data_IF_723633459445
#
_entry.id   IF_723633459445
#
_cell.length_a   1.000
_cell.length_b   1.000
_cell.length_c   1.000
_cell.angle_alpha   90.00
_cell.angle_beta   90.00
_cell.angle_gamma   90.00
#
_symmetry.space_group_name_H-M   'P 1'
#
loop_
_entity.id
_entity.type
_entity.pdbx_description
1 polymer ?
#
# COMPACT_ATOMS: atom_id res chain seq x y z
N UNK A 1 -3.59 -47.87 -6.43
CA UNK A 1 -3.32 -46.99 -7.05
C UNK A 1 -1.42 -46.95 -5.88
N UNK A 2 0.06 -47.26 -6.62
CA UNK A 2 0.95 -47.55 -5.53
C UNK A 2 1.66 -46.71 -6.27
N UNK A 3 1.56 -45.99 -4.84
CA UNK A 3 2.69 -44.59 -5.39
C UNK A 3 4.50 -44.98 -4.99
N UNK A 4 4.34 -45.15 -6.61
CA UNK A 4 6.42 -45.36 -6.84
C UNK A 4 6.95 -44.00 -5.93
N UNK A 5 6.87 -44.18 -4.45
CA UNK A 5 8.36 -43.84 -4.21
C UNK A 5 9.91 -44.60 -4.11
N UNK A 6 9.76 -44.56 -6.16
CA UNK A 6 11.31 -45.20 -6.08
C UNK A 6 12.60 -44.19 -5.19
N UNK A 7 12.69 -44.84 -4.46
CA UNK A 7 14.04 -44.00 -3.48
C UNK A 7 15.04 -43.48 -4.08
N UNK A 8 15.26 -42.83 -4.82
CA UNK A 8 15.99 -41.79 -5.81
C UNK A 8 17.48 -41.46 -5.01
N UNK A 9 18.21 -42.06 -4.91
CA UNK A 9 19.17 -41.46 -3.53
C UNK A 9 19.69 -39.90 -4.28
N UNK A 10 19.38 -39.20 -3.41
CA UNK A 10 19.86 -37.69 -4.15
C UNK A 10 20.79 -37.78 -3.58
N UNK A 11 22.07 -36.93 -4.32
CA UNK A 11 23.36 -36.57 -3.40
C UNK A 11 22.89 -35.38 -2.31
N UNK A 12 23.56 -35.59 -1.43
CA UNK A 12 23.45 -35.13 -0.22
C UNK A 12 23.99 -33.30 -0.80
N UNK A 13 25.30 -33.42 -1.48
CA UNK A 13 25.82 -31.84 -1.99
C UNK A 13 24.25 -31.32 -2.91
N UNK A 14 23.64 -31.55 -3.82
CA UNK A 14 22.18 -31.58 -4.42
C UNK A 14 21.74 -30.91 -3.38
N UNK A 15 21.12 -31.84 -2.38
CA UNK A 15 20.17 -31.26 -1.32
C UNK A 15 20.42 -29.86 0.07
N UNK A 16 21.94 -30.01 -0.01
CA UNK A 16 21.95 -28.60 0.60
C UNK A 16 22.40 -27.07 -0.27
N UNK A 17 22.27 -27.46 -1.90
CA UNK A 17 22.06 -26.61 -2.50
C UNK A 17 21.26 -26.09 -3.12
N UNK A 18 20.23 -27.11 -3.14
CA UNK A 18 18.59 -26.24 -3.34
C UNK A 18 18.20 -26.10 -2.30
N UNK A 19 18.40 -26.79 -0.94
CA UNK A 19 18.16 -26.07 0.41
C UNK A 19 19.27 -24.75 0.73
N UNK A 20 20.03 -24.27 0.08
CA UNK A 20 20.42 -22.55 0.30
C UNK A 20 19.92 -21.88 -0.61
N UNK A 21 19.37 -22.38 -1.90
CA UNK A 21 18.73 -21.90 -2.73
C UNK A 21 17.63 -21.23 -2.06
N UNK A 22 16.72 -22.04 -1.77
CA UNK A 22 15.46 -21.91 -0.87
C UNK A 22 15.30 -20.86 -0.09
N UNK A 23 16.49 -20.60 0.70
CA UNK A 23 16.52 -19.77 1.54
C UNK A 23 16.84 -18.51 1.86
N UNK A 24 16.35 -17.26 2.07
CA UNK A 24 16.56 -16.01 2.02
C UNK A 24 17.89 -15.13 2.16
N UNK A 25 18.67 -14.39 1.58
CA UNK A 25 19.87 -14.29 1.50
C UNK A 25 20.15 -13.72 2.73
N UNK A 26 19.61 -13.17 3.41
CA UNK A 26 20.61 -13.40 5.06
C UNK A 26 20.54 -13.95 5.64
N UNK A 27 19.84 -15.50 5.81
CA UNK A 27 20.14 -16.67 6.14
C UNK A 27 21.52 -17.19 5.09
N UNK A 28 21.17 -17.11 4.07
CA UNK A 28 22.43 -17.56 3.31
C UNK A 28 23.62 -17.24 3.42
N UNK A 29 23.92 -15.73 3.58
CA UNK A 29 25.29 -15.35 4.03
C UNK A 29 25.43 -15.95 5.26
N UNK A 30 24.77 -15.78 6.36
CA UNK A 30 25.52 -16.58 7.61
C UNK A 30 25.36 -17.58 7.73
N UNK A 31 25.04 -18.68 6.88
CA UNK A 31 25.39 -20.27 6.66
C UNK A 31 26.99 -20.62 5.70
N UNK A 32 26.93 -19.52 5.03
CA UNK A 32 28.51 -19.17 4.23
C UNK A 32 29.60 -19.32 5.21
N UNK A 33 29.48 -18.60 6.24
CA UNK A 33 30.52 -18.06 7.15
C UNK A 33 30.61 -19.38 8.23
N UNK A 34 29.62 -20.40 7.80
CA UNK A 34 30.06 -21.88 8.85
C UNK A 34 30.64 -22.96 8.33
N UNK A 35 31.89 -23.81 8.18
CA UNK A 35 32.56 -24.47 7.87
C UNK A 35 33.08 -25.14 9.16
N UNK A 36 32.71 -26.66 8.91
CA UNK A 36 32.40 -26.94 7.66
C UNK A 36 30.76 -27.23 7.85
N UNK A 37 29.96 -27.15 6.63
CA UNK A 37 28.75 -27.43 6.72
C UNK A 37 28.28 -28.41 6.16
N UNK A 38 27.21 -29.34 6.94
CA UNK A 38 26.40 -30.40 6.40
C UNK A 38 24.76 -29.79 6.21
N UNK A 39 24.21 -30.94 5.66
CA UNK A 39 22.95 -30.67 5.12
C UNK A 39 22.04 -30.31 6.76
N UNK A 40 22.53 -31.64 7.34
CA UNK A 40 21.49 -31.08 8.74
C UNK A 40 21.93 -30.25 9.56
N UNK A 41 23.25 -29.80 10.07
CA UNK A 41 23.37 -28.01 10.21
C UNK A 41 23.02 -27.13 9.93
N UNK A 42 22.89 -27.24 8.32
CA UNK A 42 22.44 -26.11 7.85
C UNK A 42 20.90 -25.37 8.54
N UNK A 43 20.21 -27.16 7.88
CA UNK A 43 18.69 -26.82 8.59
C UNK A 43 18.61 -26.29 9.71
N UNK A 44 19.43 -27.02 10.71
CA UNK A 44 19.32 -26.40 12.28
C UNK A 44 19.50 -24.86 12.32
N UNK A 45 20.51 -24.58 12.10
CA UNK A 45 20.95 -23.12 11.83
C UNK A 45 20.18 -22.18 11.30
N UNK A 46 19.23 -22.63 9.72
CA UNK A 46 18.74 -21.86 9.22
C UNK A 46 17.31 -22.02 10.39
N UNK A 47 17.04 -23.04 11.21
CA UNK A 47 15.57 -22.77 11.48
C UNK A 47 15.65 -21.48 13.23
N UNK A 48 17.02 -22.28 13.69
CA UNK A 48 17.15 -21.22 14.53
C UNK A 48 17.39 -19.30 14.33
N UNK A 49 17.93 -19.59 12.90
CA UNK A 49 18.06 -18.11 12.59
C UNK A 49 16.55 -17.52 12.48
N UNK A 50 16.00 -18.30 11.47
CA UNK A 50 14.17 -17.58 11.74
C UNK A 50 13.14 -18.24 12.65
N UNK A 51 13.56 -18.40 13.57
CA UNK A 51 13.29 -18.14 15.05
C UNK A 51 13.44 -16.88 15.63
N UNK A 52 14.89 -16.19 15.61
CA UNK A 52 15.28 -15.40 16.45
C UNK A 52 14.77 -13.99 15.45
N UNK A 53 15.20 -14.16 13.70
CA UNK A 53 14.97 -12.97 13.12
C UNK A 53 13.70 -12.74 12.82
N UNK A 54 13.39 -11.13 13.80
CA UNK A 54 11.80 -10.87 13.66
C UNK A 54 11.68 -11.35 11.98
N UNK A 55 10.07 -11.11 11.74
CA UNK A 55 9.37 -11.96 10.75
C UNK A 55 9.86 -10.43 10.20
N UNK A 56 10.64 -10.22 9.24
CA UNK A 56 10.92 -8.90 8.26
C UNK A 56 9.98 -9.26 7.13
N UNK A 57 8.69 -8.71 7.50
CA UNK A 57 7.88 -8.66 5.91
C UNK A 57 8.41 -7.95 5.12
N UNK A 58 9.15 -8.50 4.20
CA UNK A 58 9.16 -7.68 2.99
C UNK A 58 8.24 -7.50 2.73
N UNK A 59 8.20 -5.99 2.63
CA UNK A 59 6.94 -5.31 1.98
C UNK A 59 7.09 -5.44 1.03
N UNK A 60 6.04 -6.32 0.13
CA UNK A 60 5.55 -6.76 -1.37
C UNK A 60 5.93 -5.53 -1.79
N UNK A 61 6.88 -5.66 -2.81
CA UNK A 61 7.06 -5.06 -4.02
C UNK A 61 5.64 -3.79 -4.12
N UNK A 62 6.13 -2.95 -3.73
CA UNK A 62 4.74 -1.88 -4.39
C UNK A 62 4.57 -1.16 -5.38
N UNK A 63 5.43 -2.25 -6.45
CA UNK A 63 6.09 -2.23 -7.60
C UNK A 63 4.94 -2.29 -8.68
N UNK A 64 3.78 -2.69 -8.42
CA UNK A 64 2.62 -3.02 -9.04
C UNK A 64 1.74 -1.88 -8.86
N UNK A 65 1.64 -0.89 -7.75
CA UNK A 65 0.81 -0.02 -7.44
C UNK A 65 0.92 1.71 -7.49
N UNK A 66 1.70 1.80 -7.99
CA UNK A 66 2.60 3.34 -8.36
C UNK A 66 1.73 3.63 -9.63
N UNK A 67 1.74 3.04 -10.42
CA UNK A 67 0.71 3.84 -11.55
C UNK A 67 -0.54 3.93 -11.83
N UNK A 68 -1.38 3.08 -11.16
CA UNK A 68 -3.04 3.22 -11.08
C UNK A 68 -3.80 3.91 -10.23
N UNK A 69 -2.96 3.92 -9.02
CA UNK A 69 -3.49 4.33 -7.81
C UNK A 69 -3.34 5.94 -7.34
N UNK A 70 -2.33 6.79 -8.04
CA UNK A 70 -2.18 7.80 -8.03
C UNK A 70 -3.51 8.68 -8.39
N UNK A 71 -4.30 7.64 -9.80
CA UNK A 71 -4.58 8.56 -10.83
C UNK A 71 -5.97 8.72 -10.50
N UNK A 72 -6.70 7.67 -9.53
CA UNK A 72 -7.59 7.87 -8.77
C UNK A 72 -7.42 8.52 -7.63
N UNK A 73 -6.83 8.39 -7.01
CA UNK A 73 -6.52 9.16 -5.99
C UNK A 73 -6.50 10.72 -6.36
N UNK A 74 -5.85 10.98 -7.48
CA UNK A 74 -5.73 12.39 -7.97
C UNK A 74 -7.21 12.72 -8.81
N UNK A 75 -8.16 11.79 -9.33
CA UNK A 75 -8.97 12.45 -9.74
C UNK A 75 -10.37 12.48 -8.95
N UNK A 76 -10.21 12.03 -7.73
CA UNK A 76 -11.02 11.85 -6.36
C UNK A 76 -10.61 13.62 -5.64
N UNK A 77 -9.33 14.00 -5.63
CA UNK A 77 -8.85 15.29 -5.44
C UNK A 77 -9.01 16.56 -6.26
N UNK A 78 -9.17 16.21 -7.54
CA UNK A 78 -9.66 16.87 -8.62
C UNK A 78 -11.38 17.25 -8.13
N UNK A 79 -12.46 16.28 -8.31
CA UNK A 79 -13.85 16.23 -7.90
C UNK A 79 -14.06 16.88 -6.75
N UNK A 80 -13.44 16.61 -5.38
CA UNK A 80 -13.19 17.52 -4.54
C UNK A 80 -13.15 19.10 -4.48
N UNK A 81 -12.20 19.09 -5.63
CA UNK A 81 -11.38 21.03 -6.01
C UNK A 81 -12.75 21.41 -6.15
N UNK A 82 -13.41 20.75 -7.08
CA UNK A 82 -14.51 20.95 -8.29
C UNK A 82 -16.10 21.53 -7.17
N UNK A 83 -16.22 20.31 -6.31
CA UNK A 83 -17.35 20.46 -5.84
C UNK A 83 -17.31 21.52 -4.23
N UNK A 84 -16.04 21.56 -4.22
CA UNK A 84 -16.14 22.72 -2.96
C UNK A 84 -15.97 24.36 -3.92
N UNK A 85 -15.32 24.35 -5.03
CA UNK A 85 -15.78 25.75 -5.78
C UNK A 85 -17.18 25.85 -6.10
N UNK A 86 -18.05 24.98 -6.85
CA UNK A 86 -19.40 24.99 -6.95
C UNK A 86 -20.38 25.11 -5.69
N UNK A 87 -19.76 24.47 -4.19
CA UNK A 87 -20.27 25.20 -3.22
C UNK A 87 -20.25 26.19 -2.64
N UNK A 88 -19.14 27.01 -2.69
CA UNK A 88 -18.88 28.66 -2.66
C UNK A 88 -19.35 29.24 -3.48
N UNK A 89 -20.11 28.82 -4.93
CA UNK A 89 -20.61 29.94 -6.14
C UNK A 89 -21.89 30.04 -5.43
N UNK A 90 -22.68 28.26 -5.44
CA UNK A 90 -24.49 28.67 -4.78
C UNK A 90 -24.61 29.58 -3.25
N UNK A 91 -23.15 29.20 -2.36
CA UNK A 91 -23.28 30.16 -1.39
C UNK A 91 -22.92 31.44 -1.35
N UNK A 92 -22.36 32.07 -2.38
CA UNK A 92 -22.10 33.35 -2.94
C UNK A 92 -23.68 33.77 -3.64
N UNK A 93 -24.35 33.24 -4.79
CA UNK A 93 -25.18 33.59 -5.56
C UNK A 93 -26.94 33.58 -4.74
N UNK A 94 -27.01 32.74 -3.48
CA UNK A 94 -27.49 32.70 -2.48
C UNK A 94 -27.59 34.00 -1.52
N UNK A 95 -26.51 34.62 -1.18
CA UNK A 95 -26.44 35.73 -0.55
C UNK A 95 -26.53 36.70 -1.35
N UNK A 96 -26.09 37.21 -2.48
CA UNK A 96 -26.50 38.26 -3.36
C UNK A 96 -28.18 38.51 -3.73
N UNK A 97 -28.64 37.24 -4.15
CA UNK A 97 -30.01 37.14 -4.32
C UNK A 97 -30.79 37.94 -3.09
N UNK A 98 -30.34 37.48 -1.39
CA UNK A 98 -31.11 37.60 -0.64
C UNK A 98 -30.63 39.57 -0.32
N UNK A 99 -29.35 40.28 -0.50
CA UNK A 99 -29.43 41.17 -0.36
C UNK A 99 -29.77 41.84 -1.35
N UNK A 100 -30.17 41.67 -2.57
CA UNK A 100 -30.63 42.35 -3.75
C UNK A 100 -32.94 42.64 -3.13
N UNK A 101 -32.75 41.87 -2.73
CA UNK A 101 -34.94 42.04 -2.54
C UNK A 101 -34.39 42.56 -1.18
N UNK A 102 -33.63 42.87 -0.10
CA UNK A 102 -33.67 43.37 0.85
C UNK A 102 -33.49 45.26 0.73
N UNK A 103 -32.73 45.36 -0.78
CA UNK A 103 -32.50 46.74 -1.03
C UNK A 103 -33.43 47.08 -2.01
N UNK A 104 -34.42 46.09 -2.33
CA UNK A 104 -35.44 46.89 -3.08
C UNK A 104 -36.58 47.44 -2.39
N UNK A 105 -36.97 46.41 -1.11
CA UNK A 105 -37.97 46.79 -0.43
C UNK A 105 -37.47 48.17 0.35
N UNK A 106 -36.46 48.83 0.65
CA UNK A 106 -35.83 49.49 1.55
C UNK A 106 -36.35 51.44 0.72
N UNK A 107 -36.75 50.91 -0.38
CA UNK A 107 -36.97 52.51 -1.80
C UNK A 107 -37.81 52.93 -1.62
N UNK A 108 -39.32 52.70 -1.25
CA UNK A 108 -40.28 52.80 -1.12
C UNK A 108 -41.51 53.74 -0.14
N UNK A 109 -40.68 54.11 1.26
CA UNK A 109 -41.36 55.02 1.99
C UNK A 109 -42.39 55.97 0.92
N UNK A 110 -43.87 56.17 1.21
CA UNK A 110 -44.98 57.32 0.51
C UNK A 110 -43.93 58.15 1.32
N UNK A 111 -43.44 59.93 0.80
CA UNK A 111 -43.49 60.81 1.47
C UNK A 111 -45.28 61.29 1.70
N UNK A 112 -44.92 61.87 3.01
CA UNK A 112 -46.37 62.38 3.35
C UNK A 112 -46.86 63.84 2.36
N UNK A 113 -47.61 63.99 1.86
CA UNK A 113 -47.87 65.18 1.17
C UNK A 113 -48.53 65.53 2.12
N UNK A 114 -48.36 67.45 2.11
CA UNK A 114 -48.47 68.55 3.17
C UNK A 114 -49.75 68.60 3.45
#
# INVERSE_FOLDING_TARGET
>A
MQRRSESHNVADSLLLELFLQQLPPNVQSILASIQPLTAQKASEVADRILEVTPAQVSAVSKYSSANSDNCSESELLKELKFLRQEVKELRRSRSFSRNRFNSRNRGKSPKPTA
#
